data_IF_489000402138
#
_entry.id   IF_489000402138
#
_cell.length_a   1.000
_cell.length_b   1.000
_cell.length_c   1.000
_cell.angle_alpha   90.00
_cell.angle_beta   90.00
_cell.angle_gamma   90.00
#
_symmetry.space_group_name_H-M   'P 1'
#
loop_
_entity.id
_entity.type
_entity.pdbx_description
1 polymer ?
#
# COMPACT_ATOMS: atom_id res chain seq x y z
N UNK A 1 8.90 -7.67 -23.58
CA UNK A 1 10.54 -6.64 -23.48
C UNK A 1 11.26 -8.30 -23.08
N UNK A 2 10.36 -9.37 -22.05
CA UNK A 2 11.43 -10.54 -21.87
C UNK A 2 11.75 -11.19 -23.31
N UNK A 3 10.59 -11.64 -24.07
CA UNK A 3 11.28 -12.24 -25.08
C UNK A 3 12.44 -12.00 -26.22
N UNK A 4 12.34 -10.36 -26.21
CA UNK A 4 13.60 -9.83 -26.96
C UNK A 4 14.78 -9.91 -26.53
N UNK A 5 15.04 -10.10 -25.14
CA UNK A 5 16.45 -10.31 -25.13
C UNK A 5 16.27 -11.91 -24.66
N UNK A 6 15.27 -12.79 -24.83
CA UNK A 6 15.74 -14.03 -24.85
C UNK A 6 15.48 -14.36 -22.63
N UNK A 7 14.96 -13.81 -22.19
CA UNK A 7 15.02 -14.08 -20.47
C UNK A 7 13.39 -14.41 -20.31
N UNK A 8 13.17 -14.87 -18.94
CA UNK A 8 11.37 -14.94 -18.93
C UNK A 8 10.97 -13.68 -18.21
N UNK A 9 9.77 -13.90 -17.90
CA UNK A 9 9.42 -12.27 -17.56
C UNK A 9 9.60 -12.08 -16.02
N UNK A 10 9.73 -13.33 -15.38
CA UNK A 10 9.76 -13.73 -14.35
C UNK A 10 11.81 -13.15 -13.87
N UNK A 11 12.50 -13.39 -14.93
CA UNK A 11 13.88 -13.25 -14.98
C UNK A 11 14.27 -11.39 -15.11
N UNK A 12 13.41 -10.94 -16.11
CA UNK A 12 13.53 -9.34 -16.13
C UNK A 12 12.91 -8.82 -15.07
N UNK A 13 11.57 -8.83 -14.37
CA UNK A 13 11.31 -8.32 -13.27
C UNK A 13 12.55 -8.37 -12.16
N UNK A 14 13.03 -9.42 -12.04
CA UNK A 14 14.24 -9.97 -10.81
C UNK A 14 15.65 -9.27 -11.06
N UNK A 15 15.77 -9.32 -12.25
CA UNK A 15 17.09 -8.24 -12.67
C UNK A 15 16.74 -7.14 -12.03
N UNK A 16 15.73 -6.30 -12.56
CA UNK A 16 15.87 -4.55 -12.47
C UNK A 16 14.81 -5.09 -11.32
N UNK A 17 14.65 -5.25 -10.27
CA UNK A 17 13.79 -5.11 -9.08
C UNK A 17 15.07 -4.53 -7.94
N UNK A 18 14.90 -3.36 -7.79
CA UNK A 18 15.27 -2.46 -6.76
C UNK A 18 15.53 -2.95 -5.19
N UNK A 19 17.15 -2.72 -4.65
CA UNK A 19 17.80 -3.61 -3.83
C UNK A 19 17.86 -2.48 -3.07
N UNK A 20 17.82 -2.54 -1.27
CA UNK A 20 18.81 -1.44 -0.64
C UNK A 20 19.95 -1.11 -1.39
N UNK A 21 20.15 0.09 -1.15
CA UNK A 21 21.43 0.97 -0.98
C UNK A 21 20.99 1.69 -2.48
N UNK A 22 19.90 1.05 -3.74
CA UNK A 22 19.98 1.50 -5.04
C UNK A 22 19.37 3.29 -5.00
N UNK A 23 19.63 3.33 -6.05
CA UNK A 23 18.90 5.04 -5.89
C UNK A 23 17.51 5.17 -7.06
N UNK A 24 16.33 5.46 -6.82
CA UNK A 24 15.15 5.55 -7.39
C UNK A 24 15.23 6.72 -8.06
N UNK A 25 14.68 7.19 -9.39
CA UNK A 25 14.47 8.08 -10.04
C UNK A 25 14.55 9.23 -10.37
N UNK A 26 13.73 9.90 -8.27
CA UNK A 26 13.95 10.95 -7.60
C UNK A 26 14.91 11.15 -6.93
N UNK A 27 15.73 10.53 -6.84
CA UNK A 27 17.51 10.58 -6.14
C UNK A 27 17.25 9.80 -5.15
N UNK A 28 16.11 9.46 -4.36
CA UNK A 28 16.17 9.00 -2.84
C UNK A 28 16.53 7.48 -3.07
N UNK A 29 17.60 7.24 -2.12
CA UNK A 29 18.26 6.02 -1.81
C UNK A 29 17.75 5.02 -1.03
N UNK A 30 17.34 3.69 -1.71
CA UNK A 30 16.19 3.15 -0.47
C UNK A 30 17.34 1.84 0.25
N UNK A 31 17.06 2.03 1.60
CA UNK A 31 17.60 1.25 2.23
C UNK A 31 17.28 0.89 3.38
N UNK A 32 15.74 1.00 3.54
CA UNK A 32 14.80 -0.02 4.21
C UNK A 32 13.38 0.05 3.19
N UNK A 33 12.59 -1.00 3.81
CA UNK A 33 11.64 -1.91 3.27
C UNK A 33 11.61 -1.73 1.72
N UNK A 34 12.67 -2.72 1.51
CA UNK A 34 12.70 -2.92 -0.12
C UNK A 34 12.95 -4.32 -0.59
N UNK A 35 11.59 -5.14 0.04
CA UNK A 35 11.71 -6.41 -0.01
C UNK A 35 10.46 -6.71 -1.60
N UNK A 36 11.39 -6.42 -2.38
CA UNK A 36 10.81 -6.48 -3.91
C UNK A 36 11.68 -7.85 -4.18
N UNK A 37 12.43 -8.14 -3.76
CA UNK A 37 13.19 -8.97 -4.33
C UNK A 37 12.48 -10.33 -3.80
N UNK A 38 12.67 -10.26 -2.20
CA UNK A 38 11.68 -11.32 -1.30
C UNK A 38 10.51 -11.96 -1.92
N UNK A 39 9.94 -11.08 -2.20
CA UNK A 39 7.89 -11.09 -2.95
C UNK A 39 8.32 -12.07 -4.36
N UNK A 40 9.00 -11.84 -5.22
CA UNK A 40 9.35 -12.34 -6.46
C UNK A 40 9.93 -13.70 -6.49
N UNK A 41 11.02 -13.49 -5.20
CA UNK A 41 11.57 -14.95 -5.01
C UNK A 41 10.61 -15.87 -4.14
N UNK A 42 9.14 -15.65 -3.23
CA UNK A 42 8.36 -16.35 -2.59
C UNK A 42 7.33 -16.51 -3.38
N UNK A 43 7.12 -15.97 -5.08
CA UNK A 43 5.93 -16.58 -6.04
C UNK A 43 6.59 -17.66 -7.23
N UNK A 44 8.07 -17.78 -6.98
CA UNK A 44 8.30 -17.98 -7.89
C UNK A 44 8.12 -19.59 -8.53
N UNK A 45 8.34 -20.29 -7.37
CA UNK A 45 7.75 -21.90 -7.43
C UNK A 45 6.34 -21.86 -7.67
N UNK A 46 5.19 -21.52 -7.28
CA UNK A 46 4.05 -21.55 -8.10
C UNK A 46 4.04 -20.82 -9.39
N UNK A 47 4.70 -19.70 -9.69
CA UNK A 47 4.72 -19.20 -10.86
C UNK A 47 5.47 -20.43 -12.18
N UNK A 48 6.13 -21.12 -11.60
CA UNK A 48 6.76 -22.06 -12.92
C UNK A 48 6.33 -23.30 -12.91
N UNK A 49 5.39 -23.39 -11.71
CA UNK A 49 4.96 -24.42 -11.60
C UNK A 49 3.41 -24.66 -12.79
N UNK A 50 3.03 -23.25 -13.02
CA UNK A 50 1.40 -23.03 -13.06
C UNK A 50 2.31 -22.70 -14.72
N UNK A 51 3.26 -22.50 -15.44
CA UNK A 51 3.83 -21.91 -16.49
C UNK A 51 4.19 -23.83 -17.36
N UNK A 52 4.63 -24.35 -16.15
CA UNK A 52 4.48 -25.93 -16.20
C UNK A 52 3.65 -26.48 -16.81
N UNK A 53 2.47 -26.27 -16.05
CA UNK A 53 1.52 -26.93 -16.62
C UNK A 53 0.31 -25.85 -17.68
N UNK A 54 1.33 -25.49 -18.01
CA UNK A 54 0.14 -24.62 -19.21
C UNK A 54 -1.00 -23.41 -19.16
N UNK A 55 -0.80 -23.39 -17.65
CA UNK A 55 -1.18 -21.96 -18.17
C UNK A 55 -1.19 -20.83 -17.51
N UNK A 56 -1.83 -19.72 -18.64
CA UNK A 56 -2.03 -18.32 -18.53
C UNK A 56 -1.53 -17.41 -17.34
N UNK A 57 -0.17 -17.22 -17.39
CA UNK A 57 0.38 -16.58 -16.10
C UNK A 57 1.00 -14.88 -16.16
N UNK A 58 0.80 -14.28 -15.77
CA UNK A 58 1.23 -12.66 -15.83
C UNK A 58 1.93 -12.80 -14.44
N UNK A 59 3.38 -12.05 -14.64
CA UNK A 59 3.46 -11.10 -13.77
C UNK A 59 3.84 -9.54 -13.20
N UNK A 60 3.15 -9.34 -12.21
CA UNK A 60 3.26 -7.41 -12.06
C UNK A 60 3.94 -6.98 -10.54
N UNK A 61 4.75 -6.32 -11.06
CA UNK A 61 5.43 -5.69 -9.62
C UNK A 61 4.50 -3.76 -9.31
N UNK A 62 4.55 -4.13 -8.47
CA UNK A 62 4.07 -2.62 -8.05
C UNK A 62 4.98 -1.74 -6.48
N UNK A 63 5.29 -0.43 -6.77
CA UNK A 63 5.65 0.34 -5.66
C UNK A 63 5.25 1.61 -5.10
N UNK A 64 4.99 1.67 -3.83
CA UNK A 64 4.10 3.04 -3.11
C UNK A 64 5.32 3.28 -1.95
N UNK A 65 5.83 4.44 -2.31
CA UNK A 65 6.20 5.01 -0.93
C UNK A 65 5.63 5.71 0.26
N UNK A 66 6.17 4.98 1.06
CA UNK A 66 5.38 5.13 2.50
C UNK A 66 5.54 7.23 2.91
N UNK A 67 4.98 8.04 3.15
CA UNK A 67 5.08 9.17 3.24
C UNK A 67 5.54 10.12 1.85
N UNK A 68 5.90 11.43 1.85
CA UNK A 68 6.11 11.77 1.16
C UNK A 68 7.75 11.90 0.21
N UNK A 69 8.54 11.48 1.44
CA UNK A 69 10.11 10.88 0.95
C UNK A 69 10.74 12.32 1.18
N UNK A 70 11.86 11.74 0.99
CA UNK A 70 13.33 12.59 1.39
C UNK A 70 13.04 13.82 2.24
N UNK A 71 12.98 13.30 3.67
CA UNK A 71 12.81 14.21 4.56
C UNK A 71 11.56 15.17 5.08
N UNK A 72 10.77 15.22 3.87
CA UNK A 72 10.01 16.15 4.00
C UNK A 72 8.62 15.28 5.26
N UNK A 73 8.06 15.87 6.40
CA UNK A 73 7.35 15.39 7.61
C UNK A 73 6.03 14.99 6.64
N UNK A 74 5.40 14.01 6.98
CA UNK A 74 3.94 13.74 6.54
C UNK A 74 3.41 13.48 7.70
N UNK A 75 2.97 14.62 7.90
CA UNK A 75 1.94 14.58 9.58
C UNK A 75 0.68 14.21 9.20
N UNK A 76 0.00 12.62 9.66
CA UNK A 76 -1.40 12.74 9.98
C UNK A 76 -1.72 13.59 10.94
N UNK A 77 -3.53 14.02 10.06
CA UNK A 77 -4.35 14.80 11.33
C UNK A 77 -5.55 13.59 11.44
N UNK A 78 -5.95 13.59 13.03
CA UNK A 78 -7.54 13.08 13.06
C UNK A 78 -8.18 14.03 14.04
N UNK A 79 -9.33 14.31 13.28
CA UNK A 79 -10.21 14.32 14.89
C UNK A 79 -11.68 13.37 14.57
N UNK A 80 -11.59 13.11 16.26
CA UNK A 80 -12.59 12.99 16.54
C UNK A 80 -13.57 13.43 16.80
N UNK A 81 -15.09 13.55 17.32
CA UNK A 81 -16.36 13.59 17.73
C UNK A 81 -17.24 13.11 18.07
N UNK A 82 -17.80 12.75 19.87
CA UNK A 82 -19.33 12.34 19.59
C UNK A 82 -19.99 13.64 19.06
N UNK A 83 -20.84 12.88 18.30
CA UNK A 83 -22.44 13.78 17.98
C UNK A 83 -23.61 13.78 18.41
N UNK A 84 -24.54 14.51 18.21
CA UNK A 84 -26.12 14.31 18.73
C UNK A 84 -26.71 13.51 18.31
N UNK A 85 -26.26 12.18 17.26
CA UNK A 85 -26.61 10.89 17.03
C UNK A 85 -25.82 10.16 18.02
N UNK A 86 -24.78 10.39 18.79
CA UNK A 86 -24.48 9.38 19.69
C UNK A 86 -23.28 9.00 19.21
N UNK A 87 -23.15 8.84 18.55
CA UNK A 87 -22.26 8.01 17.72
C UNK A 87 -20.83 8.70 17.60
N UNK A 88 -19.61 7.93 17.46
CA UNK A 88 -17.99 8.58 17.34
C UNK A 88 -17.75 9.25 15.70
N UNK A 89 -18.10 10.32 15.35
CA UNK A 89 -17.22 11.17 14.04
C UNK A 89 -16.26 11.11 13.70
N UNK A 90 -15.35 10.62 12.75
CA UNK A 90 -14.01 10.08 12.74
C UNK A 90 -13.83 11.42 11.31
N UNK A 91 -12.94 12.73 11.47
CA UNK A 91 -12.22 13.53 10.60
C UNK A 91 -11.24 13.68 10.05
N UNK A 92 -10.65 13.67 8.71
CA UNK A 92 -9.60 13.46 8.60
C UNK A 92 -8.89 14.49 7.09
N UNK A 93 -8.05 15.01 6.87
CA UNK A 93 -7.39 15.71 5.78
C UNK A 93 -7.63 14.90 4.48
N UNK A 94 -6.56 13.58 4.88
CA UNK A 94 -6.60 12.38 4.29
C UNK A 94 -8.03 11.96 3.54
N UNK A 95 -7.50 11.52 1.87
CA UNK A 95 -8.38 11.02 0.79
C UNK A 95 -8.19 9.30 0.43
N UNK A 96 -9.63 8.92 0.52
CA UNK A 96 -9.43 7.75 0.14
C UNK A 96 -9.47 7.46 -1.76
N UNK A 97 -8.50 7.13 -2.00
CA UNK A 97 -8.09 6.77 -3.55
C UNK A 97 -8.07 5.27 -3.48
N UNK A 98 -8.51 4.86 -3.54
CA UNK A 98 -9.21 3.21 -3.00
C UNK A 98 -8.22 2.47 -2.17
N UNK A 99 -7.68 2.96 -1.22
CA UNK A 99 -6.72 2.36 -0.54
C UNK A 99 -7.66 1.78 0.81
N UNK A 100 -8.86 2.20 0.74
CA UNK A 100 -9.95 1.79 1.76
C UNK A 100 -9.39 2.71 3.31
N UNK A 101 -8.94 3.95 3.05
CA UNK A 101 -8.69 4.50 4.45
C UNK A 101 -9.74 4.91 5.65
N UNK A 102 -11.65 4.60 5.55
CA UNK A 102 -12.11 4.89 5.97
C UNK A 102 -12.40 3.17 6.78
N UNK A 103 -12.43 2.66 6.31
CA UNK A 103 -12.47 1.11 6.50
C UNK A 103 -11.61 0.74 7.55
N UNK A 104 -9.95 1.25 7.04
CA UNK A 104 -8.82 1.16 8.27
C UNK A 104 -9.07 2.14 9.31
N UNK A 105 -9.34 3.35 9.11
CA UNK A 105 -9.72 4.02 10.55
C UNK A 105 -10.98 3.85 11.12
N UNK A 106 -11.50 3.42 11.02
CA UNK A 106 -12.63 2.63 11.84
C UNK A 106 -12.47 1.29 12.29
N UNK A 107 -11.78 0.63 11.60
CA UNK A 107 -11.02 -0.85 12.53
C UNK A 107 -9.72 -0.61 13.01
N UNK A 108 -9.20 0.38 13.79
CA UNK A 108 -8.24 1.00 14.01
C UNK A 108 -8.73 1.40 15.36
N UNK A 109 -10.14 2.31 15.41
CA UNK A 109 -10.41 2.56 16.65
C UNK A 109 -11.18 0.84 17.49
N UNK A 110 -11.97 0.42 16.50
CA UNK A 110 -12.82 -0.74 17.20
C UNK A 110 -11.98 -1.53 17.89
N UNK A 111 -10.62 -1.51 17.48
CA UNK A 111 -9.42 -2.42 17.83
C UNK A 111 -8.94 -2.14 19.28
N UNK A 112 -9.18 -0.70 19.36
CA UNK A 112 -8.34 -0.10 20.10
C UNK A 112 -9.33 0.22 21.25
N UNK A 113 -10.45 0.36 21.09
CA UNK A 113 -11.46 0.78 22.15
C UNK A 113 -12.66 -0.49 22.28
N UNK A 114 -13.57 -0.21 23.03
CA UNK A 114 -15.29 -1.18 23.02
C UNK A 114 -16.13 -1.04 22.40
N UNK A 115 -16.05 0.08 21.43
CA UNK A 115 -16.67 0.69 20.28
C UNK A 115 -16.77 -0.51 19.70
N UNK A 116 -18.44 -0.57 18.88
CA UNK A 116 -18.03 -1.45 17.35
C UNK A 116 -18.24 -0.55 16.15
N UNK A 117 -18.27 -1.37 15.01
CA UNK A 117 -18.54 -0.70 13.64
C UNK A 117 -19.56 0.41 13.81
N UNK A 118 -20.78 -0.10 14.36
CA UNK A 118 -22.25 0.57 14.32
C UNK A 118 -21.92 1.83 15.22
N UNK A 119 -21.07 2.22 15.92
CA UNK A 119 -21.28 3.55 16.60
C UNK A 119 -19.85 4.35 16.25
N UNK A 120 -19.46 3.95 14.97
CA UNK A 120 -18.61 4.79 14.38
C UNK A 120 -19.20 5.19 12.36
N UNK A 121 -18.76 6.44 13.28
CA UNK A 121 -19.22 7.31 11.38
C UNK A 121 -17.52 7.89 10.58
N UNK A 122 -17.17 7.24 9.58
CA UNK A 122 -16.08 8.06 8.74
C UNK A 122 -16.97 9.29 8.04
N UNK A 123 -16.49 10.11 8.28
CA UNK A 123 -16.98 11.18 7.73
C UNK A 123 -15.46 11.29 6.29
N UNK A 124 -16.61 11.74 5.05
CA UNK A 124 -15.50 11.75 4.01
C UNK A 124 -15.13 13.52 4.09
N UNK A 125 -13.83 13.43 3.69
CA UNK A 125 -12.93 14.66 3.54
C UNK A 125 -13.75 15.84 2.59
N UNK A 126 -13.82 16.87 3.20
CA UNK A 126 -14.38 17.97 2.41
C UNK A 126 -13.68 19.26 3.04
N UNK A 127 -14.11 20.25 2.42
CA UNK A 127 -13.43 22.04 2.75
C UNK A 127 -14.47 22.35 3.91
N UNK A 128 -14.97 21.75 4.53
CA UNK A 128 -15.86 22.45 5.96
C UNK A 128 -15.28 21.83 6.86
N UNK A 129 -15.50 20.45 7.02
CA UNK A 129 -14.88 19.60 8.24
C UNK A 129 -13.49 19.36 8.23
N UNK A 130 -12.97 19.06 7.19
CA UNK A 130 -11.31 18.77 7.10
C UNK A 130 -10.31 19.66 7.66
#
# INVERSE_FOLDING_TARGET
MADKVGITPWEIHYRNAIRPGEVLPNGQIVDNSTGLVETLEAVKEEYDAALAAGKAVGLGCAMKNAGVGVGIPDTGRVKLIVEEDEKLHIFTGASCIGQGLGTVLVQMIVTNTDLSHDDIVYERSNTWIS
#
